data_IF_937240593776
#
_entry.id   IF_937240593776
#
_cell.length_a   1.000
_cell.length_b   1.000
_cell.length_c   1.000
_cell.angle_alpha   90.00
_cell.angle_beta   90.00
_cell.angle_gamma   90.00
#
_symmetry.space_group_name_H-M   'P 1'
#
loop_
_entity.id
_entity.type
_entity.pdbx_description
1 polymer ?
#
# COMPACT_ATOMS: atom_id res chain seq x y z
N UNK A 1 -7.99 -5.77 -6.30
CA UNK A 1 -7.62 -6.15 -5.05
C UNK A 1 -8.22 -5.29 -4.13
N UNK A 2 -8.60 -6.34 -2.71
CA UNK A 2 -9.35 -6.01 -1.51
C UNK A 2 -8.72 -4.79 -0.35
N UNK A 3 -9.28 -4.07 0.29
CA UNK A 3 -8.68 -3.40 1.34
C UNK A 3 -7.69 -4.05 2.36
N UNK A 4 -8.34 -5.72 2.53
CA UNK A 4 -8.24 -6.87 3.61
C UNK A 4 -6.40 -7.22 2.81
N UNK A 5 -6.50 -7.53 1.42
CA UNK A 5 -4.92 -7.76 0.71
C UNK A 5 -4.34 -6.52 0.99
N UNK A 6 -4.50 -5.14 1.12
CA UNK A 6 -3.64 -4.37 1.21
C UNK A 6 -2.86 -3.91 2.87
N UNK A 7 -3.96 -4.17 3.64
CA UNK A 7 -3.61 -4.88 5.18
C UNK A 7 -2.33 -6.04 5.10
N UNK A 8 -3.03 -7.09 4.31
CA UNK A 8 -1.79 -8.06 4.94
C UNK A 8 -0.89 -7.82 3.94
N UNK A 9 0.16 -7.21 3.10
CA UNK A 9 1.15 -6.40 2.14
C UNK A 9 1.26 -5.89 3.68
N UNK A 10 0.87 -4.19 4.14
CA UNK A 10 1.17 -3.41 4.75
C UNK A 10 1.70 -3.92 6.18
N UNK A 11 1.37 -4.92 6.61
CA UNK A 11 1.55 -5.99 8.04
C UNK A 11 2.97 -6.35 7.58
N UNK A 12 3.80 -6.49 6.61
CA UNK A 12 5.28 -7.07 6.72
C UNK A 12 6.06 -5.92 6.93
N UNK A 13 6.51 -6.67 8.41
CA UNK A 13 7.75 -5.63 9.17
C UNK A 13 8.74 -5.08 8.62
N UNK A 14 8.94 -4.88 7.32
CA UNK A 14 9.63 -4.16 6.46
C UNK A 14 9.01 -3.32 6.02
N UNK A 15 7.53 -2.84 5.90
CA UNK A 15 6.73 -1.96 5.70
C UNK A 15 6.26 -1.31 7.25
N UNK A 16 5.40 -1.79 8.12
CA UNK A 16 5.32 -1.58 9.39
C UNK A 16 5.63 -2.70 10.41
N UNK A 17 6.14 -2.27 11.28
CA UNK A 17 7.03 -3.63 11.96
C UNK A 17 5.33 -3.80 13.45
N UNK A 18 4.37 -2.99 13.64
CA UNK A 18 3.32 -3.75 14.28
C UNK A 18 2.28 -2.48 13.45
N UNK A 19 1.63 -2.91 13.07
CA UNK A 19 0.54 -2.33 12.15
C UNK A 19 -1.23 -2.65 12.81
N UNK A 20 -1.51 -1.96 13.52
CA UNK A 20 -2.81 -2.04 14.46
C UNK A 20 -3.90 -3.25 13.29
N UNK A 21 -4.51 -4.19 13.65
CA UNK A 21 -5.46 -5.46 12.59
C UNK A 21 -6.87 -4.52 12.73
N UNK A 22 -7.46 -3.75 13.43
CA UNK A 22 -8.78 -3.24 13.55
C UNK A 22 -8.15 -1.17 12.68
N UNK A 23 -7.03 -1.28 12.51
CA UNK A 23 -6.89 0.00 12.03
C UNK A 23 -7.82 0.86 10.75
N UNK A 24 -9.14 2.25 11.16
CA UNK A 24 -10.01 2.24 10.15
C UNK A 24 -9.24 2.29 8.53
N UNK A 25 -9.28 2.12 7.82
CA UNK A 25 -9.27 2.09 6.56
C UNK A 25 -9.29 3.86 6.25
N UNK A 26 -9.48 4.78 6.56
CA UNK A 26 -9.23 6.47 6.26
C UNK A 26 -8.17 6.65 7.62
N UNK A 27 -7.51 6.18 8.14
CA UNK A 27 -6.48 6.29 9.34
C UNK A 27 -5.35 6.71 8.23
N UNK A 28 -4.82 7.53 8.95
CA UNK A 28 -3.18 7.92 8.12
C UNK A 28 -2.20 7.64 8.68
N UNK A 29 -1.51 7.15 7.54
CA UNK A 29 -0.41 6.50 7.60
C UNK A 29 0.92 7.37 6.98
N UNK A 30 2.10 6.95 7.57
CA UNK A 30 3.38 7.41 7.07
C UNK A 30 4.03 6.24 6.64
N UNK A 31 4.35 6.27 5.26
CA UNK A 31 5.08 5.01 4.86
C UNK A 31 6.59 6.33 4.31
N UNK A 32 7.58 5.57 4.84
CA UNK A 32 8.73 6.33 4.33
C UNK A 32 8.90 5.92 3.18
N UNK A 33 10.06 6.00 2.38
CA UNK A 33 10.19 5.79 0.89
C UNK A 33 10.98 4.05 0.71
N UNK A 34 11.16 3.66 1.43
CA UNK A 34 11.82 2.33 1.49
C UNK A 34 10.94 1.26 1.69
N UNK A 35 9.82 1.74 2.84
CA UNK A 35 8.58 1.02 2.79
C UNK A 35 7.95 0.56 1.83
N UNK A 36 7.77 1.94 0.96
CA UNK A 36 6.71 2.33 -0.49
C UNK A 36 7.75 1.22 -1.53
N UNK A 37 8.69 1.44 -1.48
CA UNK A 37 9.41 0.51 -2.15
C UNK A 37 9.26 -0.80 -2.21
N UNK A 38 9.39 -1.29 -1.15
CA UNK A 38 8.78 -2.43 -0.20
C UNK A 38 7.79 -3.10 -0.66
N UNK A 39 6.10 -2.25 -0.56
CA UNK A 39 5.44 -2.69 -0.77
C UNK A 39 4.85 -2.78 -2.04
N UNK A 40 5.34 -1.90 -3.11
CA UNK A 40 5.16 -1.92 -4.75
C UNK A 40 5.72 -3.11 -4.90
N UNK A 41 7.31 -3.15 -4.56
CA UNK A 41 7.54 -4.84 -4.90
C UNK A 41 6.99 -6.18 -4.20
N UNK A 42 6.35 -5.90 -2.92
CA UNK A 42 5.02 -6.77 -3.08
C UNK A 42 4.20 -6.95 -3.46
N UNK A 43 3.28 -6.01 -4.23
CA UNK A 43 2.63 -5.81 -4.74
C UNK A 43 2.73 -6.60 -6.33
N UNK A 44 3.88 -6.27 -6.81
CA UNK A 44 4.18 -6.54 -7.88
C UNK A 44 4.41 -8.52 -8.26
N UNK A 45 5.37 -9.02 -7.23
CA UNK A 45 5.15 -10.47 -6.78
C UNK A 45 4.38 -11.04 -6.75
N UNK A 46 3.60 -10.82 -5.41
CA UNK A 46 2.30 -11.63 -5.23
C UNK A 46 0.97 -11.18 -6.27
N UNK A 47 0.53 -10.01 -6.73
CA UNK A 47 -0.41 -9.58 -7.36
C UNK A 47 -0.46 -9.26 -9.03
N UNK A 48 0.68 -9.51 -9.41
CA UNK A 48 1.24 -9.11 -10.92
C UNK A 48 1.15 -7.81 -11.40
N UNK A 49 0.65 -6.74 -10.49
CA UNK A 49 0.79 -5.07 -10.67
C UNK A 49 2.09 -4.55 -10.97
N UNK A 50 2.25 -4.00 -11.62
CA UNK A 50 3.71 -3.24 -11.91
C UNK A 50 3.00 -1.87 -11.62
N UNK A 51 3.40 -1.61 -10.65
CA UNK A 51 3.26 0.23 -9.86
C UNK A 51 4.12 0.87 -9.55
N UNK A 52 4.00 1.92 -10.66
CA UNK A 52 5.41 2.97 -10.86
C UNK A 52 4.81 4.45 -10.28
N UNK A 53 4.33 5.02 -9.19
CA UNK A 53 3.88 6.13 -8.95
C UNK A 53 4.66 7.29 -9.49
N UNK A 54 4.01 8.05 -10.23
CA UNK A 54 4.74 9.77 -9.89
C UNK A 54 4.18 10.59 -8.94
N UNK A 55 5.33 11.03 -8.58
CA UNK A 55 5.64 12.03 -7.46
C UNK A 55 4.28 12.94 -6.98
N UNK A 56 3.27 13.02 -8.15
CA UNK A 56 1.65 13.75 -7.67
C UNK A 56 1.00 12.38 -7.05
N UNK A 57 0.84 10.87 -7.62
CA UNK A 57 0.02 9.85 -7.03
C UNK A 57 0.89 9.64 -5.69
N UNK A 58 1.80 9.95 -5.16
CA UNK A 58 2.68 9.70 -4.01
C UNK A 58 1.44 10.13 -2.62
N UNK A 59 0.71 11.26 -2.30
CA UNK A 59 -0.05 11.88 -2.08
C UNK A 59 -1.17 10.52 -1.66
N UNK A 60 -1.37 9.46 -2.67
CA UNK A 60 -2.19 8.39 -2.65
C UNK A 60 -2.02 7.15 -1.17
N UNK A 61 -0.61 7.20 -1.08
CA UNK A 61 0.09 6.44 -0.52
C UNK A 61 -0.27 6.64 1.24
N UNK A 62 -1.32 7.58 1.72
CA UNK A 62 -1.30 8.16 3.19
C UNK A 62 -2.46 7.08 4.48
N UNK A 63 -3.66 6.29 3.23
CA UNK A 63 -3.99 5.29 3.95
C UNK A 63 -4.41 4.19 3.32
N UNK A 64 -5.27 2.97 3.79
CA UNK A 64 -5.24 1.72 3.59
C UNK A 64 -6.25 2.01 2.33
N UNK A 65 -7.21 3.39 2.35
CA UNK A 65 -8.48 2.92 1.03
C UNK A 65 -7.21 3.72 -0.04
N UNK A 66 -6.96 4.76 0.19
CA UNK A 66 -6.78 5.72 -1.10
C UNK A 66 -5.66 4.48 -1.65
N UNK A 67 -4.53 3.52 -0.98
CA UNK A 67 -3.18 3.07 -1.76
C UNK A 67 -4.49 1.62 -2.62
N UNK A 68 -5.32 1.09 -1.56
CA UNK A 68 -6.38 0.35 -2.44
C UNK A 68 -7.02 0.73 -3.82
N UNK A 69 -7.38 1.82 -3.82
CA UNK A 69 -7.80 2.85 -4.63
C UNK A 69 -6.92 2.66 -6.34
N UNK A 70 -5.52 3.42 -5.35
CA UNK A 70 -4.71 3.49 -6.54
C UNK A 70 -4.23 1.89 -7.77
N UNK A 71 -3.87 0.99 -6.38
CA UNK A 71 -3.68 -0.19 -6.87
C UNK A 71 -4.21 -1.07 -7.69
N UNK A 72 -5.79 -0.66 -7.85
CA UNK A 72 -7.70 -1.21 -8.30
C UNK A 72 -7.20 -0.01 -9.87
N UNK A 73 -6.88 0.93 -9.27
CA UNK A 73 -6.62 2.33 -10.62
C UNK A 73 -5.63 1.64 -11.76
N UNK A 74 -4.29 1.19 -11.25
CA UNK A 74 -3.28 0.68 -11.83
C UNK A 74 -3.09 -0.73 -12.43
N UNK A 75 -3.88 -1.86 -11.97
CA UNK A 75 -4.30 -3.16 -12.30
C UNK A 75 -5.29 -2.79 -13.52
N UNK A 76 -6.26 -2.26 -14.03
CA UNK A 76 -7.23 -2.17 -15.14
C UNK A 76 -6.49 -1.65 -16.34
#
# INVERSE_FOLDING_TARGET
MTEQDVRELLADRRIFPDLPADLPSDAELVIDSMALVWLLHQVKTRFGVDADPDDSELDEFTSVARITAYLNRVRA
#
